data_IF_961578627145
#
_entry.id   IF_961578627145
#
_cell.length_a   1.000
_cell.length_b   1.000
_cell.length_c   1.000
_cell.angle_alpha   90.00
_cell.angle_beta   90.00
_cell.angle_gamma   90.00
#
_symmetry.space_group_name_H-M   'P 1'
#
loop_
_entity.id
_entity.type
_entity.pdbx_description
1 polymer ?
#
# COMPACT_ATOMS: atom_id res chain seq x y z
N UNK A 1 7.79 35.20 -34.00
CA UNK A 1 6.78 34.26 -33.28
C UNK A 1 6.57 32.74 -33.23
N UNK A 2 7.74 32.13 -32.25
CA UNK A 2 7.83 30.88 -32.23
C UNK A 2 6.50 30.08 -31.38
N UNK A 3 6.07 29.52 -32.64
CA UNK A 3 4.99 28.27 -32.69
C UNK A 3 5.56 27.65 -31.41
N UNK A 4 4.14 27.52 -30.58
CA UNK A 4 4.69 26.50 -29.44
C UNK A 4 3.60 24.91 -29.30
N UNK A 5 4.51 24.16 -30.19
CA UNK A 5 4.30 22.81 -30.70
C UNK A 5 3.69 22.27 -29.56
N UNK A 6 2.49 22.91 -29.52
CA UNK A 6 1.52 21.95 -28.10
C UNK A 6 1.50 20.15 -28.84
N UNK A 7 2.61 19.92 -28.03
CA UNK A 7 2.60 18.09 -27.83
C UNK A 7 1.45 17.81 -26.97
N UNK A 8 0.26 17.81 -27.20
CA UNK A 8 -0.87 16.84 -27.09
C UNK A 8 -0.97 15.63 -27.43
N UNK A 9 -0.07 15.20 -26.50
CA UNK A 9 -0.72 13.45 -26.76
C UNK A 9 -2.10 13.55 -26.73
N UNK A 10 -2.39 12.26 -27.57
CA UNK A 10 -3.66 12.19 -28.37
C UNK A 10 -4.11 11.15 -26.90
N UNK A 11 -5.72 11.44 -27.16
CA UNK A 11 -6.65 10.85 -25.86
C UNK A 11 -6.00 9.53 -25.45
N UNK A 12 -5.90 8.51 -26.99
CA UNK A 12 -5.83 6.85 -27.00
C UNK A 12 -4.49 6.69 -26.35
N UNK A 13 -3.40 7.70 -26.76
CA UNK A 13 -2.03 7.53 -25.81
C UNK A 13 -2.26 7.57 -24.53
N UNK A 14 -2.66 8.30 -23.78
CA UNK A 14 -2.35 9.38 -22.79
C UNK A 14 -3.67 8.32 -21.51
N UNK A 15 -4.58 7.31 -22.77
CA UNK A 15 -5.29 6.07 -21.56
C UNK A 15 -4.46 5.20 -21.68
N UNK A 16 -3.64 4.47 -22.80
CA UNK A 16 -2.54 3.75 -22.56
C UNK A 16 -1.45 3.62 -21.57
N UNK A 17 -0.95 5.28 -20.96
CA UNK A 17 -0.40 5.02 -20.57
C UNK A 17 -0.69 5.34 -18.82
N UNK A 18 -2.12 5.44 -18.96
CA UNK A 18 -2.51 5.58 -17.27
C UNK A 18 -3.33 4.44 -16.86
N UNK A 19 -3.23 3.54 -18.27
CA UNK A 19 -3.67 2.12 -17.72
C UNK A 19 -2.20 1.29 -16.91
N UNK A 20 -2.29 0.68 -15.90
CA UNK A 20 -1.47 -0.16 -15.34
C UNK A 20 -1.75 -1.43 -15.94
N UNK A 21 -0.54 -2.03 -16.26
CA UNK A 21 -0.05 -3.50 -16.99
C UNK A 21 -0.69 -4.53 -16.19
N UNK A 22 -1.87 -5.04 -16.52
CA UNK A 22 -2.39 -6.43 -15.82
C UNK A 22 -1.59 -7.63 -15.80
N UNK A 23 -1.68 -8.34 -14.85
CA UNK A 23 -0.87 -9.42 -14.83
C UNK A 23 -2.00 -11.02 -15.19
N UNK A 24 -0.95 -11.51 -16.55
CA UNK A 24 -1.79 -13.10 -16.87
C UNK A 24 -2.44 -14.01 -15.99
N UNK A 25 -2.04 -14.18 -14.74
CA UNK A 25 -2.05 -15.09 -13.97
C UNK A 25 -3.09 -14.40 -12.96
N UNK A 26 -3.22 -13.32 -12.33
CA UNK A 26 -4.16 -12.49 -11.67
C UNK A 26 -3.30 -12.46 -10.14
N UNK A 27 -3.64 -12.21 -9.23
CA UNK A 27 -2.89 -11.83 -8.14
C UNK A 27 -2.67 -13.73 -6.97
N UNK A 28 -1.63 -13.79 -6.28
CA UNK A 28 -1.50 -15.18 -5.52
C UNK A 28 -3.03 -14.87 -4.69
N UNK A 29 -3.30 -15.72 -4.31
CA UNK A 29 -4.37 -16.06 -3.21
C UNK A 29 -3.90 -15.69 -1.98
N UNK A 30 -2.46 -15.43 -1.29
CA UNK A 30 -2.16 -15.50 -0.23
C UNK A 30 -2.30 -13.34 -0.37
N UNK A 31 -1.91 -12.73 -1.43
CA UNK A 31 -1.62 -11.32 -1.54
C UNK A 31 -3.26 -11.41 -1.92
N UNK A 32 -4.04 -11.41 -2.00
CA UNK A 32 -5.68 -11.31 -2.50
C UNK A 32 -6.22 -11.45 -1.04
N UNK A 33 -5.75 -12.43 -0.42
CA UNK A 33 -6.52 -12.13 0.93
C UNK A 33 -6.26 -11.11 1.80
N UNK A 34 -5.02 -10.89 1.97
CA UNK A 34 -3.83 -9.54 2.73
C UNK A 34 -4.50 -8.73 2.15
N UNK A 35 -5.03 -8.16 0.35
CA UNK A 35 -5.39 -7.31 -0.07
C UNK A 35 -6.76 -6.88 0.83
N UNK A 36 -7.55 -7.81 0.35
CA UNK A 36 -8.97 -7.91 1.10
C UNK A 36 -9.08 -7.39 2.71
N UNK A 37 -8.16 -8.29 3.62
CA UNK A 37 -7.80 -7.85 4.77
C UNK A 37 -7.38 -6.09 5.34
N UNK A 38 -6.66 -6.00 3.92
CA UNK A 38 -6.39 -4.56 4.43
C UNK A 38 -7.63 -3.22 3.72
N UNK A 39 -8.09 -4.22 2.86
CA UNK A 39 -9.47 -2.64 2.62
C UNK A 39 -10.55 -3.22 3.11
N UNK A 40 -10.56 -3.87 4.24
CA UNK A 40 -11.78 -4.19 5.03
C UNK A 40 -11.52 -3.63 6.06
N UNK A 41 -9.93 -3.42 6.76
CA UNK A 41 -9.96 -2.62 7.66
C UNK A 41 -9.92 -1.02 7.63
N UNK A 42 -9.80 -0.77 6.02
CA UNK A 42 -9.88 0.70 5.47
C UNK A 42 -11.69 0.90 5.89
N UNK A 43 -12.62 0.05 5.37
CA UNK A 43 -14.09 0.54 5.18
C UNK A 43 -14.69 0.13 6.30
N UNK A 44 -13.95 -0.06 7.51
CA UNK A 44 -14.73 -0.55 8.83
C UNK A 44 -14.00 0.89 9.84
N UNK A 45 -12.81 1.66 9.07
CA UNK A 45 -12.44 2.57 9.82
C UNK A 45 -11.55 2.31 10.72
N UNK A 46 -11.09 1.00 11.19
CA UNK A 46 -10.18 0.61 11.96
C UNK A 46 -8.58 1.02 11.70
N UNK A 47 -8.65 1.52 10.09
CA UNK A 47 -7.16 1.81 9.32
C UNK A 47 -7.42 3.64 9.10
N UNK A 48 -7.35 4.06 9.64
CA UNK A 48 -7.48 5.18 8.96
C UNK A 48 -6.63 6.10 7.86
N UNK A 49 -6.43 5.99 6.93
CA UNK A 49 -5.28 6.17 5.73
C UNK A 49 -4.36 7.76 5.99
N UNK A 50 -4.77 8.49 7.00
CA UNK A 50 -4.15 9.75 7.46
C UNK A 50 -3.16 10.02 8.83
N UNK A 51 -3.72 8.40 9.27
CA UNK A 51 -3.09 8.19 10.99
C UNK A 51 -2.67 7.26 11.48
N UNK A 52 -1.13 7.34 11.08
CA UNK A 52 -0.26 6.27 11.45
C UNK A 52 -0.39 5.16 12.30
N UNK A 53 -0.66 6.23 12.90
CA UNK A 53 -0.73 5.57 14.88
C UNK A 53 -2.46 4.35 14.74
N UNK A 54 -2.77 4.69 13.84
CA UNK A 54 -4.47 3.63 13.58
C UNK A 54 -3.88 2.12 13.10
N UNK A 55 -2.68 2.36 12.81
CA UNK A 55 -1.63 0.73 12.19
C UNK A 55 -1.31 -0.21 12.81
N UNK A 56 -1.04 0.49 14.12
CA UNK A 56 0.31 0.46 15.45
C UNK A 56 -0.95 -0.52 16.42
N UNK A 57 -0.59 -1.91 16.84
CA UNK A 57 -0.75 -2.57 17.61
C UNK A 57 0.06 -2.18 18.87
N UNK A 58 -1.28 -1.61 19.31
CA UNK A 58 -0.06 -0.68 20.54
C UNK A 58 0.07 -1.47 21.65
N UNK A 59 -0.76 -2.63 21.91
CA UNK A 59 0.09 -3.93 22.71
C UNK A 59 1.37 -4.55 23.00
N UNK A 60 1.73 -4.93 21.51
CA UNK A 60 2.86 -5.23 21.59
C UNK A 60 4.09 -3.91 21.30
N UNK A 61 3.99 -2.57 20.80
CA UNK A 61 4.36 -1.45 20.49
C UNK A 61 5.19 -1.11 21.79
N UNK A 62 4.09 -1.00 22.89
CA UNK A 62 4.36 -0.25 23.81
C UNK A 62 5.42 -1.43 24.80
N UNK A 63 5.77 -2.61 24.80
CA UNK A 63 6.62 -3.67 24.83
C UNK A 63 8.21 -3.04 24.56
N UNK A 64 8.34 -3.00 23.01
CA UNK A 64 9.28 -2.54 22.17
C UNK A 64 10.10 -1.78 22.65
N UNK A 65 11.07 -1.75 22.65
CA UNK A 65 12.49 -1.49 23.14
C UNK A 65 12.80 0.15 22.29
N UNK A 66 12.88 1.46 22.85
CA UNK A 66 12.62 2.97 22.25
C UNK A 66 13.50 2.86 20.75
N UNK A 67 14.14 2.19 20.44
CA UNK A 67 14.94 2.25 19.07
C UNK A 67 14.01 1.18 17.76
N UNK A 68 13.75 0.40 18.37
CA UNK A 68 12.04 -0.42 18.04
C UNK A 68 11.22 -0.12 18.01
N UNK A 69 11.17 0.87 18.94
CA UNK A 69 9.51 1.62 18.47
C UNK A 69 9.67 2.98 17.34
N UNK A 70 10.97 3.91 17.91
CA UNK A 70 11.50 4.75 16.55
C UNK A 70 11.26 4.32 14.99
N UNK A 71 11.56 3.00 15.26
CA UNK A 71 11.58 2.36 13.75
C UNK A 71 10.25 2.14 13.38
N UNK A 72 9.70 1.22 14.33
CA UNK A 72 7.87 1.08 13.95
C UNK A 72 7.16 2.18 13.32
N UNK A 73 7.68 3.62 13.88
CA UNK A 73 6.64 4.78 13.68
C UNK A 73 6.94 5.33 12.41
N UNK A 74 8.77 5.16 11.76
CA UNK A 74 8.84 6.03 10.45
C UNK A 74 8.84 4.50 9.48
N UNK A 75 8.35 3.37 9.83
CA UNK A 75 7.93 2.51 8.60
C UNK A 75 6.32 2.32 9.01
N UNK A 76 5.09 2.63 10.06
CA UNK A 76 3.92 2.98 9.77
C UNK A 76 3.43 4.35 8.54
N UNK A 77 4.41 5.29 8.45
CA UNK A 77 4.61 6.32 7.73
C UNK A 77 4.58 5.68 6.22
N UNK A 78 5.42 5.00 5.96
CA UNK A 78 6.24 4.44 4.93
C UNK A 78 4.73 3.07 4.23
N UNK A 79 4.65 2.28 5.20
CA UNK A 79 2.79 1.46 4.84
C UNK A 79 1.91 1.81 4.64
N UNK A 80 1.53 2.96 5.59
CA UNK A 80 0.35 4.03 5.52
C UNK A 80 0.36 4.57 3.67
N UNK A 81 1.54 5.21 3.62
CA UNK A 81 1.70 5.62 1.86
C UNK A 81 1.31 4.49 1.05
N UNK A 82 1.82 2.97 1.08
CA UNK A 82 1.57 2.21 0.16
C UNK A 82 0.32 1.82 0.27
N UNK A 83 -0.61 1.73 1.49
CA UNK A 83 -1.84 1.71 1.59
C UNK A 83 -3.00 2.49 0.86
N UNK A 84 -2.16 3.68 0.96
CA UNK A 84 -3.16 4.78 0.04
C UNK A 84 -3.13 4.38 -1.34
N UNK A 85 -1.84 4.07 -1.79
CA UNK A 85 -1.79 4.10 -3.15
C UNK A 85 -2.75 2.99 -3.76
N UNK A 86 -2.24 1.33 -2.93
CA UNK A 86 -3.44 0.22 -3.02
C UNK A 86 -4.75 0.42 -2.87
N UNK A 87 -5.15 1.49 -1.99
CA UNK A 87 -6.87 1.94 -2.00
C UNK A 87 -7.19 2.68 -3.36
N UNK A 88 -6.27 3.43 -3.58
CA UNK A 88 -6.33 4.21 -4.81
C UNK A 88 -6.60 3.17 -6.30
N UNK A 89 -6.14 2.24 -6.55
CA UNK A 89 -5.60 1.23 -7.69
C UNK A 89 -7.10 0.69 -7.06
N UNK A 90 -7.42 0.30 -6.40
CA UNK A 90 -8.34 -0.47 -6.23
C UNK A 90 -9.61 0.34 -6.59
N UNK A 91 -9.77 1.19 -5.96
CA UNK A 91 -11.67 2.58 -6.24
C UNK A 91 -10.89 2.81 -8.01
N UNK A 92 -9.94 2.89 -8.65
CA UNK A 92 -9.76 2.61 -10.08
C UNK A 92 -9.83 1.71 -10.70
N UNK A 93 -10.32 0.43 -10.17
CA UNK A 93 -10.76 -0.88 -10.22
C UNK A 93 -9.03 -1.43 -10.91
N UNK A 94 -8.43 -1.16 -10.70
CA UNK A 94 -7.18 -1.81 -10.97
C UNK A 94 -6.67 -3.01 -10.31
N UNK A 95 -7.29 -3.75 -9.61
CA UNK A 95 -6.64 -5.26 -8.48
C UNK A 95 -5.94 -6.25 -9.15
N UNK A 96 -5.61 -6.37 -10.44
CA UNK A 96 -4.96 -7.58 -11.12
C UNK A 96 -3.74 -7.16 -11.59
N UNK A 97 -3.12 -6.05 -11.35
CA UNK A 97 -2.13 -5.09 -11.86
C UNK A 97 -0.90 -5.95 -10.90
N UNK A 98 0.72 -5.80 -12.18
CA UNK A 98 1.45 -6.00 -11.29
C UNK A 98 2.01 -4.87 -10.35
N UNK A 99 1.62 -3.57 -10.08
CA UNK A 99 1.42 -2.45 -9.32
C UNK A 99 0.86 -2.87 -8.02
N UNK A 100 -0.73 -3.32 -8.54
CA UNK A 100 -0.90 -3.81 -6.97
C UNK A 100 -0.34 -4.69 -6.26
N UNK A 101 0.19 -5.74 -7.05
CA UNK A 101 0.92 -7.15 -6.37
C UNK A 101 1.78 -6.33 -5.55
N UNK A 102 2.96 -5.47 -6.66
CA UNK A 102 4.19 -4.88 -5.83
C UNK A 102 3.89 -4.05 -4.49
N UNK A 103 2.72 -3.24 -4.71
CA UNK A 103 2.42 -2.83 -3.16
C UNK A 103 1.79 -3.79 -2.06
N UNK A 104 1.33 -4.55 -2.43
CA UNK A 104 0.90 -5.26 -1.78
C UNK A 104 1.96 -6.51 -0.79
N UNK A 105 2.82 -6.88 -1.95
CA UNK A 105 4.16 -7.40 -1.24
C UNK A 105 5.05 -6.62 -0.60
N UNK A 106 5.21 -5.04 -1.11
CA UNK A 106 6.47 -4.38 -0.25
C UNK A 106 5.47 -4.12 0.89
N UNK A 107 4.27 -4.03 1.36
CA UNK A 107 3.63 -3.89 2.77
C UNK A 107 3.67 -5.00 3.51
N UNK A 108 3.61 -6.20 2.95
CA UNK A 108 3.80 -7.52 3.62
C UNK A 108 5.54 -7.86 4.31
N UNK A 109 6.24 -7.14 3.41
CA UNK A 109 7.73 -7.46 3.72
C UNK A 109 8.35 -6.70 4.56
N UNK A 110 7.68 -5.49 4.44
CA UNK A 110 8.07 -4.20 5.68
C UNK A 110 7.64 -4.61 6.86
N UNK A 111 6.33 -5.51 7.40
CA UNK A 111 5.59 -5.86 8.09
C UNK A 111 6.32 -7.29 8.94
N UNK A 112 6.68 -7.95 7.90
CA UNK A 112 7.76 -9.34 8.52
C UNK A 112 8.75 -8.81 8.81
N UNK A 113 9.46 -7.93 8.49
CA UNK A 113 10.92 -7.10 8.64
C UNK A 113 10.81 -7.07 9.90
N UNK A 114 9.47 -5.95 10.43
CA UNK A 114 9.55 -5.25 11.96
C UNK A 114 9.34 -6.12 13.17
N UNK A 115 8.61 -7.43 12.14
CA UNK A 115 8.15 -8.13 13.54
C UNK A 115 9.23 -9.23 13.94
N UNK A 116 10.07 -9.53 13.16
CA UNK A 116 11.31 -10.34 12.98
C UNK A 116 11.71 -9.89 14.44
N UNK A 117 11.69 -10.73 15.57
CA UNK A 117 11.93 -10.60 17.23
C UNK A 117 11.34 -9.58 17.79
N UNK A 118 10.00 -8.90 17.46
CA UNK A 118 9.24 -8.18 18.20
C UNK A 118 7.77 -7.96 18.60
N UNK A 119 7.39 -9.31 17.76
CA UNK A 119 6.07 -9.63 17.82
C UNK A 119 5.11 -8.56 16.54
N UNK A 120 3.69 -9.27 16.79
CA UNK A 120 2.95 -8.27 15.84
C UNK A 120 2.65 -7.07 15.73
N UNK A 121 3.66 -5.88 15.30
CA UNK A 121 3.71 -4.37 15.24
C UNK A 121 2.51 -3.83 14.55
N UNK A 122 2.32 -4.26 13.91
CA UNK A 122 0.95 -3.57 12.55
C UNK A 122 -0.10 -4.58 12.84
N UNK A 123 -1.57 -4.03 13.29
CA UNK A 123 -2.75 -4.31 13.02
C UNK A 123 -2.97 -4.93 11.80
N UNK A 124 -2.00 -5.29 10.55
CA UNK A 124 -2.64 -5.80 9.41
C UNK A 124 -1.40 -7.06 9.04
#
# INVERSE_FOLDING_TARGET
MDSQTNNQIDPETQKVLNTPLATPAGNDPKDEEFLNTVLDLISKGTIDLYKPETLINHAVYDQLPVDKKGKADIEAFNVLSKIRDIKGLNDAGFTGTFQMQNLVHSVRDIKERLEIGGGDVFII
#
